data_IF_654548126683
#
_entry.id   IF_654548126683
#
_cell.length_a   1.000
_cell.length_b   1.000
_cell.length_c   1.000
_cell.angle_alpha   90.00
_cell.angle_beta   90.00
_cell.angle_gamma   90.00
#
_symmetry.space_group_name_H-M   'P 1'
#
loop_
_entity.id
_entity.type
_entity.pdbx_description
1 polymer ?
#
# COMPACT_ATOMS: atom_id res chain seq x y z
N UNK A 1 9.96 8.43 -6.86
CA UNK A 1 8.91 7.84 -8.35
C UNK A 1 7.01 7.33 -7.89
N UNK A 2 6.17 8.13 -8.38
CA UNK A 2 5.22 7.75 -7.97
C UNK A 2 4.66 6.75 -9.36
N UNK A 3 4.45 5.56 -9.32
CA UNK A 3 3.52 4.65 -10.17
C UNK A 3 2.57 5.31 -11.25
N UNK A 4 2.89 5.04 -12.43
CA UNK A 4 1.61 5.56 -13.77
C UNK A 4 0.35 4.79 -13.55
N UNK A 5 0.55 3.47 -13.73
CA UNK A 5 -0.05 2.25 -12.99
C UNK A 5 0.05 1.64 -12.01
N UNK A 6 -0.87 1.46 -11.39
CA UNK A 6 -1.15 0.76 -9.94
C UNK A 6 -0.34 -0.39 -10.03
N UNK A 7 0.44 -0.98 -9.33
CA UNK A 7 1.18 -1.83 -9.32
C UNK A 7 0.98 -3.06 -7.68
N UNK A 8 0.52 -3.97 -8.16
CA UNK A 8 0.62 -5.23 -7.00
C UNK A 8 1.73 -5.83 -6.47
N UNK A 9 1.78 -6.25 -5.42
CA UNK A 9 3.03 -7.27 -4.99
C UNK A 9 1.95 -8.17 -4.11
N UNK A 10 2.39 -9.86 -4.10
CA UNK A 10 1.83 -10.59 -3.84
C UNK A 10 3.33 -10.88 -2.39
N UNK A 11 2.89 -11.32 -1.51
CA UNK A 11 3.76 -11.26 -0.23
C UNK A 11 4.89 -12.50 -0.16
N UNK A 12 4.10 -14.05 -0.86
CA UNK A 12 4.56 -14.82 -0.97
C UNK A 12 5.57 -14.97 -2.32
N UNK A 13 5.42 -14.06 -3.45
CA UNK A 13 6.24 -13.59 -4.65
C UNK A 13 7.35 -13.08 -3.97
N UNK A 14 7.22 -12.18 -3.32
CA UNK A 14 7.99 -10.89 -2.62
C UNK A 14 9.18 -11.80 -1.93
N UNK A 15 8.65 -12.36 -0.91
CA UNK A 15 9.56 -12.62 -0.11
C UNK A 15 10.09 -14.36 0.33
N UNK A 16 9.56 -14.40 -1.02
CA UNK A 16 9.95 -16.76 -0.94
C UNK A 16 11.17 -16.94 -2.00
N UNK A 17 10.72 -15.39 -3.23
CA UNK A 17 11.90 -15.66 -4.18
C UNK A 17 13.16 -15.10 -4.01
N UNK A 18 14.43 -15.52 -4.17
CA UNK A 18 15.74 -14.23 -3.48
C UNK A 18 15.66 -13.13 -4.20
N UNK A 19 14.34 -13.18 -5.25
CA UNK A 19 14.97 -11.51 -5.93
C UNK A 19 14.36 -10.37 -4.61
N UNK A 20 15.47 -9.72 -4.34
CA UNK A 20 14.91 -8.46 -3.21
C UNK A 20 14.89 -7.26 -4.00
N UNK A 21 14.89 -7.31 -5.44
CA UNK A 21 15.13 -5.86 -5.99
C UNK A 21 14.52 -6.24 -7.37
N UNK A 22 13.89 -4.97 -7.92
CA UNK A 22 13.15 -5.01 -9.12
C UNK A 22 12.82 -3.89 -10.03
N UNK A 23 13.04 -3.73 -10.98
CA UNK A 23 12.07 -2.48 -11.89
C UNK A 23 10.82 -2.69 -12.52
N UNK A 24 9.86 -2.02 -12.37
CA UNK A 24 8.98 -2.26 -12.91
C UNK A 24 8.89 -0.86 -13.92
N UNK A 25 8.94 -1.64 -15.57
CA UNK A 25 8.73 -0.92 -16.77
C UNK A 25 7.07 -0.44 -16.96
N UNK A 26 6.91 0.83 -17.23
CA UNK A 26 5.76 1.34 -17.03
C UNK A 26 5.78 2.23 -18.35
N UNK A 27 5.29 1.64 -19.53
CA UNK A 27 5.34 1.97 -20.58
C UNK A 27 4.34 2.98 -21.16
N UNK A 28 4.14 4.40 -21.20
CA UNK A 28 3.77 5.37 -21.99
C UNK A 28 4.85 6.54 -22.83
N UNK A 29 4.15 5.72 -23.97
CA UNK A 29 4.99 7.03 -25.15
C UNK A 29 4.00 8.52 -25.28
N UNK A 30 3.23 9.10 -24.42
CA UNK A 30 2.64 9.86 -24.45
C UNK A 30 2.90 10.98 -23.78
N UNK A 31 3.72 10.68 -22.41
CA UNK A 31 4.42 11.87 -21.44
C UNK A 31 5.56 12.30 -20.78
N UNK A 32 6.78 11.96 -22.44
CA UNK A 32 8.37 12.19 -22.02
C UNK A 32 8.45 11.94 -20.55
N UNK A 33 7.67 11.52 -19.40
CA UNK A 33 7.91 11.43 -18.10
C UNK A 33 8.60 9.73 -17.85
N UNK A 34 9.88 9.64 -16.95
CA UNK A 34 10.14 8.16 -16.39
C UNK A 34 9.09 7.70 -15.85
N UNK A 35 8.14 6.68 -16.23
CA UNK A 35 7.06 6.12 -15.45
C UNK A 35 7.74 4.94 -14.75
N UNK A 36 8.70 4.05 -15.32
CA UNK A 36 9.29 3.02 -14.20
C UNK A 36 9.99 3.23 -12.77
N UNK A 37 9.65 2.10 -12.24
CA UNK A 37 9.91 2.63 -10.72
C UNK A 37 10.61 1.30 -10.19
N UNK A 38 11.92 1.18 -9.56
CA UNK A 38 12.87 0.52 -8.94
C UNK A 38 12.29 0.22 -7.33
N UNK A 39 12.05 -1.24 -6.80
CA UNK A 39 11.83 -1.59 -5.30
C UNK A 39 13.26 -1.96 -5.08
N UNK A 40 12.81 -2.62 -3.62
CA UNK A 40 13.92 -3.43 -2.84
C UNK A 40 12.64 -4.05 -1.89
N UNK A 41 13.47 -5.05 -1.57
CA UNK A 41 12.47 -6.10 -0.42
C UNK A 41 13.83 -6.88 0.85
N UNK A 42 13.28 -6.81 1.82
CA UNK A 42 14.17 -7.39 2.71
C UNK A 42 13.48 -8.00 3.48
N UNK A 43 13.92 -8.81 4.47
CA UNK A 43 13.33 -9.96 5.38
C UNK A 43 12.85 -10.80 5.31
N UNK A 44 12.89 -11.73 3.64
CA UNK A 44 12.78 -12.96 3.54
C UNK A 44 12.77 -13.94 4.62
N UNK A 45 13.63 -14.06 5.47
CA UNK A 45 14.31 -14.92 6.60
C UNK A 45 13.09 -15.32 7.24
N UNK A 46 12.72 -14.07 7.31
CA UNK A 46 11.61 -13.72 8.46
C UNK A 46 9.72 -14.01 7.95
N UNK A 47 9.72 -14.98 6.52
CA UNK A 47 8.51 -14.78 5.97
C UNK A 47 8.45 -15.95 6.03
N UNK A 48 7.13 -16.07 7.37
CA UNK A 48 6.36 -17.21 7.33
C UNK A 48 5.12 -17.20 6.29
N UNK A 49 4.63 -18.27 5.39
CA UNK A 49 3.21 -18.61 4.70
C UNK A 49 2.77 -18.41 5.51
N UNK A 50 2.46 -19.22 6.88
CA UNK A 50 1.31 -20.01 7.49
C UNK A 50 1.00 -18.44 8.71
N UNK A 51 1.52 -17.39 8.85
CA UNK A 51 1.40 -16.29 9.24
C UNK A 51 0.42 -15.53 9.04
N UNK A 52 -0.37 -15.08 10.18
CA UNK A 52 -1.65 -13.78 9.87
C UNK A 52 -0.39 -12.77 10.17
N UNK A 53 -0.63 -12.31 8.90
CA UNK A 53 0.39 -10.90 8.76
C UNK A 53 -0.96 -9.57 9.02
N UNK A 54 -1.45 -8.95 10.17
CA UNK A 54 -1.85 -8.01 10.23
C UNK A 54 -1.46 -6.66 10.88
N UNK A 55 0.01 -6.29 11.01
CA UNK A 55 0.19 -5.33 10.93
C UNK A 55 1.28 -4.77 9.83
N UNK A 56 0.97 -3.40 9.43
CA UNK A 56 1.65 -2.77 8.70
C UNK A 56 1.99 -1.23 9.17
N UNK A 57 3.46 -0.86 9.18
CA UNK A 57 4.52 -0.20 9.58
C UNK A 57 4.23 0.00 8.05
N UNK A 58 4.20 1.66 8.04
CA UNK A 58 4.83 2.45 6.60
C UNK A 58 4.98 4.02 6.88
N UNK A 59 5.67 4.29 6.18
CA UNK A 59 6.65 5.73 6.20
C UNK A 59 6.50 6.18 4.54
N UNK A 60 5.80 7.27 4.14
CA UNK A 60 5.61 7.97 3.41
C UNK A 60 5.50 9.43 3.55
N UNK A 61 5.85 9.81 2.61
CA UNK A 61 5.32 11.98 2.37
C UNK A 61 5.29 12.19 0.87
N UNK A 62 4.93 13.70 0.52
CA UNK A 62 4.37 13.72 -0.67
C UNK A 62 6.03 13.99 -2.01
N UNK A 63 6.08 14.07 -3.06
CA UNK A 63 6.84 14.58 -3.77
C UNK A 63 8.30 15.52 -2.87
N UNK A 64 7.72 16.00 -2.07
CA UNK A 64 8.90 17.74 -1.73
C UNK A 64 9.96 17.07 -0.72
N UNK A 65 9.30 15.50 -0.06
CA UNK A 65 10.39 15.13 1.01
C UNK A 65 9.73 15.50 2.27
N UNK A 66 9.03 16.79 2.22
CA UNK A 66 8.72 17.35 3.82
C UNK A 66 7.30 16.28 4.81
N UNK A 67 8.07 16.27 5.92
CA UNK A 67 7.05 15.26 6.44
C UNK A 67 5.57 16.60 7.09
N UNK A 68 4.13 15.77 6.51
CA UNK A 68 3.30 16.66 6.67
C UNK A 68 1.98 15.62 6.90
N UNK A 69 1.96 14.84 8.75
CA UNK A 69 1.46 13.98 8.99
C UNK A 69 -0.14 14.53 8.67
N UNK A 70 -1.05 13.72 8.13
CA UNK A 70 -2.24 13.45 7.70
C UNK A 70 -2.10 14.64 6.65
N UNK A 71 -1.39 15.12 5.67
CA UNK A 71 -1.71 15.77 4.41
C UNK A 71 -1.38 14.56 3.37
N UNK A 72 -1.66 15.04 2.25
CA UNK A 72 -1.97 14.52 1.14
C UNK A 72 -0.31 13.30 0.70
N UNK A 73 0.15 12.52 0.81
CA UNK A 73 0.79 11.93 -0.05
C UNK A 73 1.11 11.12 -1.50
N UNK A 74 2.48 11.40 -1.75
CA UNK A 74 2.28 11.29 -3.29
C UNK A 74 2.03 9.95 -3.70
N UNK A 75 1.29 8.92 -2.87
CA UNK A 75 1.79 7.19 -3.07
C UNK A 75 0.44 6.95 -2.59
N UNK A 76 -0.67 5.70 -3.04
CA UNK A 76 -1.28 5.33 -2.56
C UNK A 76 -0.92 3.90 -1.95
N UNK A 77 -1.03 3.23 -0.54
CA UNK A 77 -0.97 1.76 -0.14
C UNK A 77 -1.84 1.52 0.08
N UNK A 78 -2.16 0.40 -0.60
CA UNK A 78 -3.00 -0.66 -0.07
C UNK A 78 -3.21 -2.07 -0.13
N UNK A 79 -4.07 -2.55 1.54
CA UNK A 79 -3.83 -4.10 1.46
C UNK A 79 -4.72 -5.18 1.16
N UNK A 80 -4.71 -5.98 1.04
CA UNK A 80 -5.48 -7.02 0.43
C UNK A 80 -5.48 -8.27 1.56
N UNK A 81 -6.29 -9.24 1.49
CA UNK A 81 -6.36 -10.75 2.29
C UNK A 81 -6.22 -11.26 0.92
N UNK A 82 -6.09 -11.38 0.13
CA UNK A 82 -6.15 -12.07 -1.62
C UNK A 82 -5.37 -11.62 -2.41
N UNK A 83 -4.94 -12.88 -2.86
CA UNK A 83 -3.50 -12.33 -3.86
C UNK A 83 -4.16 -11.31 -5.06
N UNK A 84 -2.69 -10.96 -5.74
CA UNK A 84 -3.16 -9.99 -6.99
C UNK A 84 -3.80 -8.80 -6.76
N UNK A 85 -3.93 -8.21 -5.54
CA UNK A 85 -4.74 -7.13 -5.24
C UNK A 85 -6.27 -7.37 -5.16
N UNK A 86 -6.84 -8.70 -4.89
CA UNK A 86 -8.11 -8.56 -5.03
C UNK A 86 -8.40 -9.70 -3.23
N UNK A 87 -9.84 -8.43 -3.01
CA UNK A 87 -10.88 -8.39 -2.15
C UNK A 87 -11.59 -9.78 -1.67
N UNK A 88 -10.92 -10.99 -2.46
CA UNK A 88 -10.97 -12.69 -2.19
C UNK A 88 -10.34 -13.29 -1.73
N UNK A 89 -10.93 -13.86 -0.31
CA UNK A 89 -10.15 -14.53 0.26
C UNK A 89 -10.74 -16.08 -0.20
N UNK A 90 -9.93 -17.08 -0.63
CA UNK A 90 -10.45 -18.30 -1.79
C UNK A 90 -11.22 -18.33 -2.66
N UNK A 91 -11.61 -19.75 -2.83
CA UNK A 91 -12.52 -20.17 -3.92
C UNK A 91 -13.92 -19.89 -3.86
N UNK A 92 -14.47 -19.46 -2.22
CA UNK A 92 -15.62 -18.83 -2.68
C UNK A 92 -15.97 -17.64 -2.39
N UNK A 93 -16.26 -17.18 -3.19
CA UNK A 93 -16.68 -15.87 -4.36
C UNK A 93 -18.26 -15.38 -3.67
N UNK A 94 -18.60 -15.26 -2.11
CA UNK A 94 -19.60 -15.16 -1.57
C UNK A 94 -19.32 -14.01 0.22
N UNK A 95 -18.62 -13.48 0.28
CA UNK A 95 -17.61 -12.90 1.02
C UNK A 95 -16.60 -12.14 0.81
N UNK A 96 -16.92 -10.84 0.37
CA UNK A 96 -15.56 -9.66 -0.16
C UNK A 96 -15.08 -9.25 1.49
N UNK A 97 -13.51 -9.66 1.65
CA UNK A 97 -12.62 -9.05 2.72
C UNK A 97 -12.75 -7.86 2.21
N UNK A 98 -12.48 -6.35 2.90
CA UNK A 98 -12.41 -5.52 2.91
C UNK A 98 -10.95 -5.20 2.51
N UNK A 99 -10.10 -3.75 1.56
CA UNK A 99 -8.94 -3.98 1.63
C UNK A 99 -8.76 -2.52 2.32
N UNK A 100 -7.98 -2.14 2.87
CA UNK A 100 -7.48 -0.71 3.76
C UNK A 100 -6.49 -0.27 2.92
N UNK A 101 -6.56 1.20 2.92
CA UNK A 101 -5.92 1.83 2.51
C UNK A 101 -5.18 3.25 3.16
N UNK A 102 -4.04 3.85 2.93
CA UNK A 102 -3.34 4.71 2.91
C UNK A 102 -3.02 5.78 1.53
N UNK A 103 -3.59 7.19 1.37
CA UNK A 103 -2.96 8.18 1.06
C UNK A 103 -2.48 9.26 1.84
N UNK A 104 -2.43 9.32 2.57
CA UNK A 104 -2.50 10.13 3.83
C UNK A 104 -0.41 10.12 4.02
N UNK A 105 -0.06 11.25 4.15
CA UNK A 105 1.38 11.06 4.65
C UNK A 105 1.65 10.67 6.38
N UNK A 106 2.45 9.83 6.76
CA UNK A 106 2.72 9.03 7.85
C UNK A 106 3.43 10.34 8.50
N UNK A 107 3.56 9.76 10.32
CA UNK A 107 4.54 10.70 11.26
C UNK A 107 6.01 10.84 11.07
N UNK A 108 6.57 11.25 11.58
CA UNK A 108 7.97 11.62 11.08
C UNK A 108 8.45 10.13 12.22
N UNK A 109 9.29 9.21 11.45
CA UNK A 109 9.48 7.84 11.92
C UNK A 109 8.78 6.90 11.22
N UNK A 110 7.53 7.30 10.41
CA UNK A 110 7.11 6.11 10.19
C UNK A 110 5.45 6.27 11.20
N UNK A 111 4.54 5.28 10.54
CA UNK A 111 3.53 4.87 11.47
C UNK A 111 3.17 3.23 11.69
N UNK A 112 2.47 2.68 12.90
CA UNK A 112 2.17 1.10 12.26
C UNK A 112 0.91 1.07 13.16
N UNK A 113 -0.14 0.44 12.13
CA UNK A 113 -1.59 0.25 12.06
C UNK A 113 -2.25 -1.24 12.08
N UNK A 114 -2.83 -1.67 12.97
CA UNK A 114 -3.43 -2.95 12.89
C UNK A 114 -4.61 -3.10 11.91
N UNK A 115 -4.88 -4.05 11.06
CA UNK A 115 -5.44 -4.27 9.80
C UNK A 115 -6.29 -5.37 10.13
N UNK A 116 -7.61 -6.05 10.07
CA UNK A 116 -8.42 -6.57 10.56
C UNK A 116 -8.73 -7.82 9.33
N UNK A 117 -7.39 -7.57 8.81
CA UNK A 117 -7.12 -9.43 7.66
C UNK A 117 -6.44 -9.63 7.75
N UNK A 118 -5.32 -10.96 7.12
CA UNK A 118 -4.40 -11.49 7.21
C UNK A 118 -3.49 -10.76 5.97
N UNK A 119 -2.81 -9.92 5.55
CA UNK A 119 -2.23 -9.54 4.03
C UNK A 119 -1.56 -10.76 3.26
N UNK A 120 -2.01 -10.38 2.32
CA UNK A 120 -1.56 -11.91 1.24
C UNK A 120 -0.85 -10.71 0.12
N UNK A 121 -1.43 -9.52 -0.73
CA UNK A 121 -0.94 -8.75 -0.80
C UNK A 121 -1.05 -7.17 -1.02
N UNK A 122 -0.09 -6.31 -1.72
CA UNK A 122 -0.17 -4.76 -1.28
C UNK A 122 -0.18 -3.95 -2.76
N UNK A 123 -1.05 -3.24 -2.72
CA UNK A 123 -1.07 -2.00 -3.91
C UNK A 123 -0.36 -0.77 -3.62
N UNK A 124 0.27 -0.43 -4.47
CA UNK A 124 1.09 1.09 -4.55
C UNK A 124 0.65 1.55 -5.75
N UNK A 125 -0.22 2.91 -5.79
CA UNK A 125 -0.59 3.64 -7.07
C UNK A 125 -0.39 4.57 -6.72
N UNK A 126 -0.63 6.21 -7.79
CA UNK A 126 -0.82 7.42 -7.42
C UNK A 126 -1.72 7.64 -6.76
N UNK A 127 -1.60 7.98 -6.01
CA UNK A 127 -2.69 9.04 -5.00
C UNK A 127 -3.50 10.24 -5.00
N UNK A 128 -3.11 10.71 -6.40
CA UNK A 128 -3.29 12.02 -6.60
C UNK A 128 -5.23 12.32 -7.01
N UNK A 129 -5.25 11.45 -7.74
CA UNK A 129 -6.84 11.29 -7.90
C UNK A 129 -7.82 10.94 -7.00
N UNK A 130 -7.18 10.47 -5.55
CA UNK A 130 -8.19 9.97 -4.85
C UNK A 130 -7.46 11.69 -3.57
N UNK A 131 -6.69 12.24 -3.29
CA UNK A 131 -6.58 13.36 -2.86
C UNK A 131 -6.76 14.63 -3.36
N UNK A 132 -7.17 14.43 -4.40
CA UNK A 132 -7.44 15.80 -5.52
C UNK A 132 -9.48 15.37 -4.84
N UNK A 133 -9.81 14.33 -4.87
CA UNK A 133 -11.12 14.52 -4.57
C UNK A 133 -12.00 15.88 -3.41
N UNK A 134 -13.22 15.51 -3.00
CA UNK A 134 -13.55 16.24 -1.70
C UNK A 134 -13.69 15.85 -0.57
N UNK A 135 -13.10 14.16 -0.04
CA UNK A 135 -12.63 13.75 0.75
C UNK A 135 -11.04 13.85 1.38
N UNK A 136 -10.65 14.32 2.26
CA UNK A 136 -8.99 14.21 3.16
C UNK A 136 -8.51 12.65 2.57
N UNK A 137 -7.41 13.19 2.47
CA UNK A 137 -6.66 11.53 1.68
C UNK A 137 -7.03 10.79 2.97
N UNK A 138 -6.75 9.31 2.96
CA UNK A 138 -6.86 8.07 3.46
C UNK A 138 -5.93 7.98 4.44
N UNK A 139 -6.19 7.74 5.78
CA UNK A 139 -5.52 7.06 6.79
C UNK A 139 -6.21 5.93 7.52
N UNK A 140 -5.78 4.54 7.40
CA UNK A 140 -6.61 3.29 7.69
C UNK A 140 -8.22 3.35 7.08
N UNK A 141 -8.05 3.39 6.02
CA UNK A 141 -9.36 3.90 4.95
C UNK A 141 -10.06 2.74 4.82
N UNK A 142 -10.93 1.76 5.42
CA UNK A 142 -11.57 0.53 4.75
C UNK A 142 -12.53 0.69 3.72
N UNK A 143 -12.08 0.06 2.52
CA UNK A 143 -12.54 0.22 1.17
C UNK A 143 -12.62 1.60 0.76
N UNK A 144 -11.75 2.36 0.82
CA UNK A 144 -11.97 4.15 0.92
C UNK A 144 -12.86 5.06 1.27
N UNK A 145 -13.48 3.75 2.43
CA UNK A 145 -14.01 4.77 3.49
C UNK A 145 -13.51 5.90 4.60
N UNK A 146 -14.07 6.29 5.20
CA UNK A 146 -13.73 7.78 6.47
C UNK A 146 -12.40 6.83 6.71
N UNK A 147 -11.78 7.34 7.48
CA UNK A 147 -10.64 7.04 8.02
C UNK A 147 -10.96 6.10 9.86
N UNK A 148 -10.62 5.49 10.23
CA UNK A 148 -11.09 5.16 11.54
C UNK A 148 -10.45 6.21 12.93
N UNK A 149 -10.71 6.90 13.35
CA UNK A 149 -10.90 7.91 14.19
C UNK A 149 -9.40 7.34 14.90
N UNK A 150 -8.35 7.92 14.86
CA UNK A 150 -7.47 7.05 15.95
C UNK A 150 -7.36 7.53 16.80
N UNK A 151 -7.52 6.24 17.90
CA UNK A 151 -7.26 6.29 19.43
C UNK A 151 -5.84 6.34 19.78
N UNK A 152 -5.71 7.93 20.12
CA UNK A 152 -4.28 8.18 20.54
C UNK A 152 -4.03 7.06 22.00
N UNK A 153 -2.58 6.21 21.98
CA UNK A 153 -2.29 5.45 23.32
C UNK A 153 -1.55 6.49 23.86
N UNK A 154 -1.70 6.75 24.51
CA UNK A 154 -1.04 8.12 25.46
C UNK A 154 -0.32 6.81 26.83
#
# INVERSE_FOLDING_TARGET
>A
MIPYYSVCFNLDELFTQNNNTGIVEQSEILQNRPTNFSWSASGNENYNLQANYSQVWYQQTNITGKIGAGQDAARQLSVYSGRDCHSINGSELRTLEPWIGWTCQSEAGGQCDAVPISIKSFLIADASSINNGYSKCWDDAVMGGASRARVASG
#
